data_IF_841993698172
#
_entry.id   IF_841993698172
#
_cell.length_a   1.000
_cell.length_b   1.000
_cell.length_c   1.000
_cell.angle_alpha   90.00
_cell.angle_beta   90.00
_cell.angle_gamma   90.00
#
_symmetry.space_group_name_H-M   'P 1'
#
loop_
_entity.id
_entity.type
_entity.pdbx_description
1 polymer ?
#
# COMPACT_ATOMS: atom_id res chain seq x y z
N UNK A 1 29.93 -15.35 -31.23
CA UNK A 1 29.50 -15.11 -30.24
C UNK A 1 28.76 -14.46 -29.56
N UNK A 2 27.70 -14.35 -28.81
CA UNK A 2 26.78 -13.76 -28.72
C UNK A 2 27.13 -12.55 -27.20
N UNK A 3 27.13 -11.26 -28.06
CA UNK A 3 27.33 -10.00 -27.11
C UNK A 3 26.82 -10.21 -26.48
N UNK A 4 26.94 -10.01 -24.97
CA UNK A 4 26.02 -10.18 -24.22
C UNK A 4 26.04 -8.33 -23.74
N UNK A 5 24.79 -7.62 -24.58
CA UNK A 5 25.31 -5.91 -24.36
C UNK A 5 24.81 -5.30 -23.07
N UNK A 6 24.69 -6.54 -22.16
CA UNK A 6 24.34 -5.89 -20.31
C UNK A 6 24.90 -6.88 -19.64
N UNK A 7 24.86 -6.71 -18.60
CA UNK A 7 25.93 -7.30 -17.24
C UNK A 7 24.39 -7.68 -16.56
N UNK A 8 24.54 -8.58 -15.78
CA UNK A 8 23.19 -8.87 -14.73
C UNK A 8 23.45 -7.67 -13.77
N UNK A 9 22.15 -7.51 -13.04
CA UNK A 9 22.35 -6.37 -12.39
C UNK A 9 21.36 -4.98 -13.04
N UNK A 10 22.08 -5.02 -14.40
CA UNK A 10 22.08 -3.28 -14.90
C UNK A 10 20.36 -3.41 -15.17
N UNK A 11 19.95 -2.09 -14.73
CA UNK A 11 18.65 -1.30 -14.75
C UNK A 11 18.45 -0.86 -16.22
N UNK A 12 17.68 -1.98 -17.13
CA UNK A 12 16.95 -1.13 -17.97
C UNK A 12 15.30 -0.77 -18.31
N UNK A 13 15.29 0.40 -19.14
CA UNK A 13 13.63 0.68 -19.14
C UNK A 13 13.27 -0.48 -20.86
N UNK A 14 12.45 -0.60 -20.82
CA UNK A 14 11.46 -1.17 -21.57
C UNK A 14 10.35 -0.83 -22.79
N UNK A 15 10.54 -0.06 -23.43
CA UNK A 15 9.22 1.02 -23.95
C UNK A 15 7.96 -0.06 -24.22
N UNK A 16 8.28 -1.38 -24.80
CA UNK A 16 7.31 -2.55 -24.95
C UNK A 16 6.09 -2.09 -23.95
N UNK A 17 6.57 -2.20 -22.73
CA UNK A 17 5.79 -2.55 -21.48
C UNK A 17 6.03 -1.27 -20.31
N UNK A 18 6.60 -0.17 -20.85
CA UNK A 18 7.04 0.79 -19.87
C UNK A 18 7.34 0.43 -18.77
N UNK A 19 8.21 -0.24 -18.31
CA UNK A 19 8.74 -0.74 -17.07
C UNK A 19 10.06 -0.64 -17.03
N UNK A 20 11.18 -0.65 -15.95
CA UNK A 20 12.66 -0.80 -15.48
C UNK A 20 12.43 -1.83 -14.89
N UNK A 21 13.17 -2.95 -15.19
CA UNK A 21 13.99 -4.50 -15.25
C UNK A 21 15.41 -4.56 -15.10
N UNK A 22 15.60 -4.76 -13.69
CA UNK A 22 16.97 -5.83 -13.50
C UNK A 22 17.34 -6.54 -14.65
N UNK A 23 18.14 -6.53 -16.06
CA UNK A 23 18.59 -7.72 -16.17
C UNK A 23 19.35 -8.49 -15.84
N UNK A 24 18.46 -10.01 -15.98
CA UNK A 24 18.93 -11.58 -15.62
C UNK A 24 20.01 -11.50 -16.10
N UNK A 25 19.74 -12.57 -17.77
CA UNK A 25 20.56 -13.10 -18.51
C UNK A 25 19.50 -13.02 -19.97
N UNK A 26 20.23 -14.07 -20.76
CA UNK A 26 19.51 -13.89 -22.49
C UNK A 26 19.46 -15.32 -22.49
N UNK A 27 17.98 -15.29 -22.64
CA UNK A 27 17.19 -16.15 -23.30
C UNK A 27 16.94 -16.64 -24.80
N UNK A 28 17.46 -17.34 -25.52
CA UNK A 28 17.92 -17.21 -27.29
C UNK A 28 17.77 -15.54 -27.32
N UNK A 29 17.00 -15.27 -28.30
CA UNK A 29 16.85 -13.97 -29.14
C UNK A 29 16.82 -12.84 -28.04
N UNK A 30 16.05 -12.97 -27.01
CA UNK A 30 15.22 -11.97 -25.88
C UNK A 30 16.29 -11.66 -24.38
N UNK A 31 16.05 -11.04 -24.19
CA UNK A 31 16.46 -10.62 -22.38
C UNK A 31 15.31 -10.60 -21.76
N UNK A 32 16.44 -11.43 -20.74
CA UNK A 32 15.24 -11.77 -19.10
C UNK A 32 15.20 -10.68 -18.41
N UNK A 33 14.37 -9.82 -17.84
CA UNK A 33 14.19 -8.86 -17.39
C UNK A 33 13.74 -9.01 -15.97
N UNK A 34 13.59 -8.83 -14.75
CA UNK A 34 13.26 -9.21 -13.21
C UNK A 34 12.55 -7.68 -13.00
N UNK A 35 11.10 -7.41 -12.21
CA UNK A 35 11.09 -5.94 -11.99
C UNK A 35 11.91 -5.82 -10.61
N UNK A 36 12.02 -4.27 -10.66
CA UNK A 36 12.58 -3.96 -9.57
C UNK A 36 10.97 -4.35 -8.84
N UNK A 37 12.21 -4.93 -7.17
CA UNK A 37 11.77 -4.87 -5.83
C UNK A 37 10.96 -6.59 -6.19
N UNK A 38 11.21 -7.18 -7.30
CA UNK A 38 11.09 -8.75 -7.16
C UNK A 38 9.44 -8.74 -8.31
N UNK A 39 9.30 -9.68 -8.33
CA UNK A 39 8.10 -10.21 -9.37
C UNK A 39 8.47 -11.03 -10.75
N UNK A 40 6.98 -11.74 -11.21
CA UNK A 40 7.18 -12.08 -12.30
C UNK A 40 8.41 -11.44 -13.27
N UNK A 41 9.41 -12.55 -13.88
CA UNK A 41 10.27 -12.12 -14.78
C UNK A 41 9.81 -11.71 -16.08
N UNK A 42 10.07 -11.04 -17.19
CA UNK A 42 9.40 -10.85 -18.73
C UNK A 42 10.73 -11.40 -19.56
N UNK A 43 10.55 -11.78 -20.97
CA UNK A 43 10.88 -11.36 -21.86
C UNK A 43 10.99 -10.23 -22.86
N UNK A 44 12.16 -9.72 -23.05
CA UNK A 44 12.02 -8.36 -24.03
C UNK A 44 12.92 -8.24 -25.30
N UNK A 45 12.98 -7.61 -26.37
CA UNK A 45 13.48 -7.29 -27.07
C UNK A 45 14.83 -6.60 -27.12
N UNK A 46 16.17 -6.93 -26.80
CA UNK A 46 17.42 -6.74 -26.35
C UNK A 46 17.51 -5.40 -27.33
N UNK A 47 17.04 -5.12 -28.66
CA UNK A 47 17.14 -3.92 -29.07
C UNK A 47 16.58 -3.15 -28.86
N UNK A 48 15.40 -2.95 -28.56
CA UNK A 48 14.48 -2.00 -27.78
C UNK A 48 14.78 -1.64 -26.70
N UNK A 49 15.85 -2.40 -25.40
CA UNK A 49 15.94 -2.15 -24.12
C UNK A 49 17.12 -0.92 -24.06
N UNK A 50 17.05 0.66 -23.15
CA UNK A 50 18.16 1.26 -23.03
C UNK A 50 18.43 1.26 -21.41
N UNK A 51 19.46 1.59 -20.96
CA UNK A 51 19.65 1.88 -20.02
C UNK A 51 18.40 2.69 -18.90
N UNK A 52 18.04 2.56 -18.05
CA UNK A 52 17.47 3.45 -17.82
C UNK A 52 17.78 4.66 -17.14
N UNK A 53 17.11 5.73 -17.11
CA UNK A 53 17.32 6.89 -16.70
C UNK A 53 16.91 7.20 -14.75
N UNK A 54 17.78 8.16 -14.51
CA UNK A 54 17.59 8.14 -12.94
C UNK A 54 16.23 8.16 -12.21
N UNK A 55 15.51 9.27 -12.82
CA UNK A 55 13.74 9.36 -12.36
C UNK A 55 13.28 7.87 -12.81
N UNK A 56 13.24 6.22 -13.81
CA UNK A 56 12.71 5.78 -13.84
C UNK A 56 13.23 5.30 -13.15
N UNK A 57 14.50 5.00 -12.78
CA UNK A 57 15.20 3.78 -11.48
C UNK A 57 14.50 4.37 -10.43
N UNK A 58 14.41 5.72 -9.92
CA UNK A 58 13.15 5.89 -8.52
C UNK A 58 12.11 5.72 -8.72
N UNK A 59 11.08 5.90 -9.95
CA UNK A 59 10.23 5.74 -10.18
C UNK A 59 9.78 4.21 -10.24
N UNK A 60 10.74 3.97 -10.73
CA UNK A 60 10.70 1.78 -10.48
C UNK A 60 10.66 1.31 -8.97
N UNK A 61 11.76 1.96 -8.39
CA UNK A 61 11.86 1.17 -6.85
C UNK A 61 10.75 2.08 -6.13
N UNK A 62 10.08 3.85 -6.53
CA UNK A 62 9.44 3.71 -5.38
C UNK A 62 7.70 3.24 -5.56
N UNK A 63 7.81 2.93 -6.79
CA UNK A 63 6.48 1.54 -6.94
C UNK A 63 6.63 0.26 -6.64
N UNK A 64 7.80 -0.11 -6.60
CA UNK A 64 7.93 -1.53 -6.13
C UNK A 64 7.41 -1.42 -4.85
N UNK A 65 8.17 -0.50 -3.46
CA UNK A 65 7.80 -0.36 -2.38
C UNK A 65 6.55 0.36 -2.02
N UNK A 66 5.77 0.91 -2.98
CA UNK A 66 4.72 0.86 -2.74
C UNK A 66 3.64 -0.46 -3.07
N UNK A 67 3.81 -1.38 -4.04
CA UNK A 67 2.99 -2.21 -4.47
C UNK A 67 3.79 -3.48 -3.43
N UNK A 68 4.70 -3.23 -2.39
CA UNK A 68 5.22 -4.89 -1.77
C UNK A 68 4.12 -3.75 -0.45
N UNK A 69 4.37 -2.19 -0.02
CA UNK A 69 3.62 -1.87 1.14
C UNK A 69 1.80 -2.67 1.12
N UNK A 70 1.27 -2.37 -0.12
CA UNK A 70 -0.08 -3.03 -0.49
C UNK A 70 -0.10 -4.53 -0.37
N UNK A 71 0.66 -5.22 -0.83
CA UNK A 71 0.92 -6.58 -0.38
C UNK A 71 1.02 -7.48 0.81
N UNK A 72 2.08 -6.96 1.20
CA UNK A 72 2.69 -7.33 2.52
C UNK A 72 1.81 -6.38 3.81
N UNK A 73 0.91 -5.60 3.38
CA UNK A 73 -0.45 -5.32 4.24
C UNK A 73 -1.44 -5.81 4.24
N UNK A 74 -1.85 -7.60 3.91
CA UNK A 74 -2.56 -8.28 4.47
C UNK A 74 -3.78 -7.77 5.33
N UNK A 75 -2.90 -7.26 6.49
CA UNK A 75 -3.43 -6.76 7.50
C UNK A 75 -4.36 -5.23 7.75
N UNK A 76 -3.63 -4.89 6.51
CA UNK A 76 -4.24 -3.13 6.58
C UNK A 76 -5.02 -3.13 5.59
N UNK A 77 -5.37 -3.72 4.42
CA UNK A 77 -6.51 -3.89 3.00
C UNK A 77 -7.20 -4.58 3.26
N UNK A 78 -7.90 -5.79 4.37
CA UNK A 78 -8.96 -6.06 4.72
C UNK A 78 -9.61 -5.44 5.95
N UNK A 79 -9.08 -4.30 6.67
CA UNK A 79 -9.01 -3.63 7.90
C UNK A 79 -8.84 -2.04 7.09
N UNK A 80 -10.32 -2.05 6.20
CA UNK A 80 -10.66 -0.54 6.11
C UNK A 80 -10.63 0.11 7.78
N UNK A 81 -10.08 1.02 8.00
CA UNK A 81 -9.69 1.85 9.38
C UNK A 81 -10.95 1.58 10.00
N UNK A 82 -11.56 0.80 10.98
CA UNK A 82 -13.03 0.29 11.50
C UNK A 82 -13.36 1.41 11.82
N UNK A 83 -14.77 1.17 10.89
CA UNK A 83 -15.43 1.94 10.91
C UNK A 83 -15.92 2.61 12.18
N UNK A 84 -15.60 4.14 12.71
CA UNK A 84 -15.80 4.67 13.50
C UNK A 84 -17.04 4.49 14.50
N UNK A 85 -16.80 4.14 15.86
CA UNK A 85 -18.02 4.18 16.27
C UNK A 85 -19.38 5.33 16.45
N UNK A 86 -20.13 4.79 16.31
CA UNK A 86 -21.25 5.77 16.17
C UNK A 86 -21.81 6.00 17.80
N UNK A 87 -22.23 7.39 18.15
CA UNK A 87 -22.83 7.34 19.31
C UNK A 87 -24.41 7.05 19.86
N UNK A 88 -24.78 6.11 20.53
CA UNK A 88 -25.97 5.72 20.94
C UNK A 88 -27.09 6.95 20.82
N UNK A 89 -27.90 6.79 20.56
CA UNK A 89 -28.77 7.86 20.46
C UNK A 89 -29.80 8.61 22.36
N UNK A 90 -29.39 10.11 22.59
CA UNK A 90 -30.01 10.23 23.97
C UNK A 90 -28.48 9.89 25.12
N UNK A 91 -27.58 9.27 24.51
CA UNK A 91 -26.62 9.59 25.23
C UNK A 91 -25.74 10.34 25.41
N UNK A 92 -25.36 11.56 26.45
CA UNK A 92 -24.46 12.96 26.44
C UNK A 92 -23.11 12.48 26.14
N UNK A 93 -22.30 11.26 26.81
CA UNK A 93 -20.76 10.50 26.53
C UNK A 93 -20.74 10.52 25.86
N UNK A 94 -22.08 9.38 24.60
CA UNK A 94 -21.23 9.24 23.57
C UNK A 94 -21.44 10.75 22.54
N UNK A 95 -22.21 11.25 22.46
CA UNK A 95 -21.84 12.57 21.66
C UNK A 95 -20.72 13.59 22.47
N UNK A 96 -20.08 13.56 23.38
CA UNK A 96 -19.35 14.46 23.96
C UNK A 96 -18.22 13.55 23.17
N UNK A 97 -17.78 12.43 23.08
CA UNK A 97 -16.47 11.55 22.36
C UNK A 97 -17.26 11.64 20.89
N UNK A 98 -17.69 11.65 20.65
CA UNK A 98 -18.42 11.80 18.62
C UNK A 98 -17.51 13.41 18.55
N UNK A 99 -18.01 14.50 19.19
CA UNK A 99 -17.78 15.72 19.27
C UNK A 99 -15.71 15.67 19.40
N UNK A 100 -15.37 15.16 20.31
CA UNK A 100 -13.86 15.19 20.50
C UNK A 100 -13.37 14.64 19.14
N UNK A 101 -13.82 13.50 18.53
CA UNK A 101 -13.22 13.07 17.76
C UNK A 101 -13.17 13.85 16.42
N UNK A 102 -14.40 14.53 15.85
CA UNK A 102 -14.44 15.79 15.33
C UNK A 102 -13.63 16.53 14.94
N UNK A 103 -13.44 17.04 16.50
CA UNK A 103 -12.76 18.36 16.85
C UNK A 103 -11.35 17.61 16.44
N UNK A 104 -10.84 16.61 16.63
CA UNK A 104 -9.21 16.03 16.26
C UNK A 104 -9.26 16.31 14.87
N UNK A 105 -9.78 15.63 14.08
CA UNK A 105 -10.27 15.31 12.65
C UNK A 105 -9.95 16.75 11.80
N UNK A 106 -10.80 17.85 12.90
CA UNK A 106 -10.71 19.48 12.12
C UNK A 106 -9.18 19.79 12.47
N UNK A 107 -8.45 19.50 13.36
CA UNK A 107 -7.39 20.09 13.44
C UNK A 107 -5.66 18.68 12.97
N UNK A 108 -6.34 17.68 12.46
CA UNK A 108 -5.90 17.01 12.09
C UNK A 108 -4.55 16.04 12.89
N UNK A 109 -5.04 15.70 14.01
CA UNK A 109 -4.45 15.05 15.26
C UNK A 109 -4.65 13.64 15.16
N UNK A 110 -4.54 12.60 14.56
CA UNK A 110 -4.34 11.19 14.64
C UNK A 110 -4.47 10.64 15.99
N UNK A 111 -3.95 11.05 17.23
CA UNK A 111 -3.91 9.99 18.21
C UNK A 111 -5.19 10.48 18.69
N UNK A 112 -5.36 12.13 19.23
CA UNK A 112 -6.73 12.32 19.77
C UNK A 112 -7.70 11.77 19.32
N UNK A 113 -8.23 11.55 17.54
CA UNK A 113 -9.01 10.87 16.76
C UNK A 113 -9.60 9.09 17.02
N UNK A 114 -7.81 9.16 17.85
CA UNK A 114 -7.94 7.67 17.82
C UNK A 114 -7.92 7.09 19.07
N UNK A 115 -7.76 8.13 20.08
CA UNK A 115 -8.69 7.82 21.49
C UNK A 115 -9.35 8.24 21.58
N UNK A 116 -10.74 8.89 20.99
CA UNK A 116 -11.69 9.36 21.22
C UNK A 116 -12.68 7.92 20.42
N UNK A 117 -12.31 7.21 19.23
CA UNK A 117 -13.03 6.09 19.13
C UNK A 117 -12.74 5.08 19.81
N UNK A 118 -11.48 4.75 21.06
CA UNK A 118 -11.28 3.56 21.78
C UNK A 118 -12.23 3.92 23.08
N UNK A 119 -12.22 5.11 23.61
CA UNK A 119 -13.13 5.38 24.67
C UNK A 119 -14.51 5.19 24.26
N UNK A 120 -14.75 5.95 22.98
CA UNK A 120 -16.87 5.54 22.51
C UNK A 120 -16.87 4.11 22.70
N UNK A 121 -15.81 3.12 22.46
CA UNK A 121 -16.26 1.63 22.02
C UNK A 121 -15.91 1.11 23.60
N UNK A 122 -15.39 1.87 24.96
CA UNK A 122 -14.72 1.71 25.91
C UNK A 122 -16.59 1.91 26.61
N UNK A 123 -16.95 3.04 26.48
CA UNK A 123 -18.42 3.31 27.00
C UNK A 123 -19.51 2.51 26.56
N UNK A 124 -19.36 2.36 24.78
CA UNK A 124 -20.67 1.68 24.60
C UNK A 124 -20.88 0.61 25.18
N UNK A 125 -19.51 -0.84 25.54
CA UNK A 125 -19.27 -1.60 25.87
C UNK A 125 -19.45 -1.90 27.47
N UNK A 126 -19.43 -1.28 28.08
CA UNK A 126 -19.87 -0.80 29.88
C UNK A 126 -21.38 -0.47 30.04
N UNK A 127 -21.69 0.68 29.25
CA UNK A 127 -23.13 1.41 29.10
C UNK A 127 -24.34 0.78 28.51
N UNK A 128 -23.74 0.57 27.21
CA UNK A 128 -25.05 0.09 26.07
C UNK A 128 -24.02 -1.20 25.65
N UNK A 129 -24.36 -2.25 26.59
CA UNK A 129 -24.54 -3.60 26.44
C UNK A 129 -25.73 -4.06 24.80
N UNK A 130 -24.87 -4.52 23.37
CA UNK A 130 -25.82 -4.76 22.91
C UNK A 130 -26.86 -5.39 23.29
N UNK A 131 -28.17 -5.08 23.47
CA UNK A 131 -29.79 -5.82 24.06
C UNK A 131 -29.86 -7.10 22.90
N UNK A 132 -29.09 -7.91 22.88
CA UNK A 132 -29.50 -9.40 22.43
C UNK A 132 -30.83 -9.03 21.80
N UNK A 133 -31.64 -9.14 20.46
CA UNK A 133 -32.75 -9.54 20.28
C UNK A 133 -33.25 -10.98 20.71
N UNK A 134 -33.84 -10.98 21.59
CA UNK A 134 -34.37 -12.38 22.11
C UNK A 134 -36.00 -12.70 21.30
N UNK A 135 -36.28 -13.67 20.33
CA UNK A 135 -37.51 -13.71 19.92
C UNK A 135 -38.27 -14.14 20.74
#
# INVERSE_FOLDING_TARGET
MYDTQHEPGALLYDPATDKVGEYQDRSGPYAMLRPVGGGREWQADPAALRPATAEERLSAGVRAVNRRARTDAPFLVGIGTPRPPVPEPDCAECDDLASRRESARAAHDRSAETDANVLLRSHQGREHPRREHRE
#
